data_IF_037164355683
#
_entry.id   IF_037164355683
#
_cell.length_a   1.000
_cell.length_b   1.000
_cell.length_c   1.000
_cell.angle_alpha   90.00
_cell.angle_beta   90.00
_cell.angle_gamma   90.00
#
_symmetry.space_group_name_H-M   'P 1'
#
loop_
_entity.id
_entity.type
_entity.pdbx_description
1 polymer ?
#
# COMPACT_ATOMS: atom_id res chain seq x y z
N UNK A 1 -13.79 -6.61 25.29
CA UNK A 1 -13.89 -5.91 24.09
C UNK A 1 -12.16 -6.97 23.51
N UNK A 2 -12.64 -7.61 22.45
CA UNK A 2 -11.61 -8.50 21.99
C UNK A 2 -11.13 -7.54 21.24
N UNK A 3 -9.67 -7.61 21.22
CA UNK A 3 -8.77 -6.85 21.00
C UNK A 3 -8.46 -7.34 19.29
N UNK A 4 -8.63 -6.70 18.71
CA UNK A 4 -7.98 -7.22 17.42
C UNK A 4 -6.75 -7.47 16.98
N UNK A 5 -6.28 -8.47 16.29
CA UNK A 5 -4.76 -8.34 16.01
C UNK A 5 -4.33 -7.25 15.07
N UNK A 6 -3.36 -6.98 14.69
CA UNK A 6 -2.53 -6.09 14.02
C UNK A 6 -2.70 -6.42 12.67
N UNK A 7 -3.00 -7.64 12.30
CA UNK A 7 -3.13 -8.24 10.93
C UNK A 7 -4.45 -8.01 10.49
N UNK A 8 -5.59 -8.49 11.54
CA UNK A 8 -7.08 -7.81 11.33
C UNK A 8 -7.41 -6.66 11.24
N UNK A 9 -6.60 -5.54 11.77
CA UNK A 9 -6.77 -4.39 11.37
C UNK A 9 -5.96 -3.93 10.31
N UNK A 10 -4.86 -4.22 9.82
CA UNK A 10 -4.94 -4.21 8.10
C UNK A 10 -5.31 -4.79 7.40
N UNK A 11 -6.10 -5.97 7.33
CA UNK A 11 -6.87 -6.40 6.40
C UNK A 11 -8.51 -5.77 6.65
N UNK A 12 -8.79 -5.60 7.38
CA UNK A 12 -10.37 -4.61 7.47
C UNK A 12 -10.06 -3.18 6.46
N UNK A 13 -8.48 -2.66 7.06
CA UNK A 13 -8.35 -1.39 6.19
C UNK A 13 -7.87 -1.48 5.03
N UNK A 14 -7.72 -2.60 4.24
CA UNK A 14 -7.25 -2.72 2.97
C UNK A 14 -8.72 -2.95 2.49
N UNK A 15 -9.50 -3.82 2.81
CA UNK A 15 -10.69 -4.03 2.37
C UNK A 15 -11.60 -2.57 2.26
N UNK A 16 -11.54 -1.90 3.47
CA UNK A 16 -12.07 -0.41 3.42
C UNK A 16 -12.10 0.47 1.64
N UNK A 17 -10.10 0.50 1.85
CA UNK A 17 -9.47 1.08 0.65
C UNK A 17 -10.02 0.43 -0.67
N UNK A 18 -10.41 -0.68 -0.80
CA UNK A 18 -11.08 -1.53 -2.06
C UNK A 18 -12.11 -1.00 -2.31
N UNK A 19 -12.88 -0.96 -1.20
CA UNK A 19 -14.34 -0.55 -1.48
C UNK A 19 -14.26 0.97 -1.64
N UNK A 20 -13.49 1.87 -1.29
CA UNK A 20 -13.53 3.01 -1.88
C UNK A 20 -12.60 3.82 -2.94
N UNK A 21 -12.26 2.52 -3.67
CA UNK A 21 -11.59 2.35 -4.86
C UNK A 21 -10.30 2.79 -5.45
N UNK A 22 -9.23 2.91 -4.07
CA UNK A 22 -7.59 3.26 -4.03
C UNK A 22 -7.24 2.17 -5.07
N UNK A 23 -5.96 2.40 -6.15
CA UNK A 23 -5.31 2.02 -6.74
C UNK A 23 -4.74 0.50 -5.54
N UNK A 24 -4.94 -0.72 -6.42
CA UNK A 24 -3.97 -2.24 -5.65
C UNK A 24 -3.02 -1.64 -5.42
N UNK A 25 -2.29 -0.93 -6.01
CA UNK A 25 -0.48 -0.83 -5.96
C UNK A 25 -0.44 0.00 -4.75
N UNK A 26 -1.47 0.93 -4.05
CA UNK A 26 -1.31 1.41 -2.99
C UNK A 26 -2.18 0.75 -1.91
N UNK A 27 -2.88 -0.42 -2.36
CA UNK A 27 -3.34 -1.09 -0.79
C UNK A 27 -2.31 -2.27 -0.36
N UNK A 28 -1.62 -2.93 -1.61
CA UNK A 28 -0.50 -3.59 -1.74
C UNK A 28 0.58 -2.69 -0.60
N UNK A 29 1.07 -1.78 -1.19
CA UNK A 29 2.16 -0.55 -0.52
C UNK A 29 2.00 -0.81 1.25
N UNK A 30 0.27 -0.42 1.12
CA UNK A 30 -0.29 -0.37 2.66
C UNK A 30 0.02 -1.61 3.44
N UNK A 31 -0.68 -2.89 3.13
CA UNK A 31 -0.08 -4.08 3.64
C UNK A 31 0.88 -4.47 3.56
N UNK A 32 1.92 -4.62 2.90
CA UNK A 32 3.54 -4.34 2.89
C UNK A 32 4.45 -3.80 4.19
N UNK A 33 4.03 -2.61 3.81
CA UNK A 33 4.59 -1.54 4.99
C UNK A 33 4.13 -1.25 6.44
N UNK A 34 2.38 -1.52 6.21
CA UNK A 34 1.78 -1.17 7.20
C UNK A 34 1.77 0.56 7.47
N UNK A 35 2.07 0.99 6.35
CA UNK A 35 2.36 2.49 6.56
C UNK A 35 0.97 3.25 6.06
N UNK A 36 0.18 4.16 6.83
CA UNK A 36 -0.69 4.95 5.99
C UNK A 36 -0.28 6.07 5.71
N UNK A 37 -0.08 6.58 4.24
CA UNK A 37 0.36 7.69 3.56
C UNK A 37 -0.92 8.20 3.06
N UNK A 38 -1.14 9.47 4.57
CA UNK A 38 -2.13 10.48 4.02
C UNK A 38 -1.66 11.98 4.71
N UNK A 39 -1.87 12.90 3.41
CA UNK A 39 -1.82 14.21 3.54
C UNK A 39 -1.69 15.04 5.42
N UNK A 40 -0.52 15.35 5.29
CA UNK A 40 -0.18 16.14 6.32
C UNK A 40 0.29 15.26 7.91
N UNK A 41 0.54 13.92 7.52
CA UNK A 41 1.33 12.77 7.94
C UNK A 41 2.85 12.81 8.42
N UNK A 42 3.53 12.90 9.41
CA UNK A 42 4.65 13.13 9.64
C UNK A 42 5.45 11.76 9.45
N UNK A 43 5.69 11.24 8.21
CA UNK A 43 6.64 10.18 7.95
C UNK A 43 7.83 10.80 7.72
N UNK A 44 8.95 9.84 7.38
CA UNK A 44 10.27 9.94 7.41
C UNK A 44 10.89 9.99 5.90
N UNK A 45 11.36 10.69 5.27
CA UNK A 45 11.49 10.39 4.25
C UNK A 45 12.15 8.79 3.61
N UNK A 46 12.25 8.20 4.32
CA UNK A 46 12.54 6.63 4.49
C UNK A 46 11.41 5.61 4.48
N UNK A 47 10.45 6.21 5.34
CA UNK A 47 9.21 5.37 5.16
C UNK A 47 8.46 5.60 4.35
N UNK A 48 8.57 7.16 3.49
CA UNK A 48 7.99 7.39 2.19
C UNK A 48 8.45 6.48 1.11
N UNK A 49 9.93 6.80 0.97
CA UNK A 49 10.47 5.53 0.07
C UNK A 49 9.99 4.22 0.15
N UNK A 50 10.17 3.46 1.43
CA UNK A 50 9.91 2.44 1.33
C UNK A 50 8.51 1.97 0.92
N UNK A 51 7.40 3.36 1.01
CA UNK A 51 5.99 3.01 0.76
C UNK A 51 6.12 3.19 -0.87
N UNK A 52 6.50 3.76 -1.34
CA UNK A 52 6.84 4.27 -3.01
C UNK A 52 7.42 2.97 -3.73
N UNK A 53 8.31 2.75 -2.91
CA UNK A 53 9.32 1.56 -3.52
C UNK A 53 8.05 0.15 -3.16
N UNK A 54 7.29 -0.42 -2.56
CA UNK A 54 6.32 -1.40 -2.34
C UNK A 54 5.16 -0.86 -3.64
N UNK A 55 5.01 0.24 -3.72
CA UNK A 55 3.50 0.70 -5.47
C UNK A 55 4.32 0.46 -5.82
N UNK A 56 6.07 0.52 -6.50
CA UNK A 56 6.39 0.34 -8.01
C UNK A 56 6.61 -1.82 -7.58
N UNK A 57 7.04 -2.19 -6.95
CA UNK A 57 6.73 -3.29 -6.69
C UNK A 57 5.47 -4.20 -7.33
N UNK A 58 4.71 -3.44 -7.13
CA UNK A 58 3.18 -4.08 -7.54
C UNK A 58 2.87 -3.84 -8.85
N UNK A 59 3.81 -2.70 -9.89
CA UNK A 59 3.37 -3.31 -11.50
C UNK A 59 4.07 -4.16 -11.90
N UNK A 60 5.31 -4.63 -11.08
CA UNK A 60 6.34 -5.36 -11.88
C UNK A 60 6.26 -6.57 -11.61
N UNK A 61 5.22 -6.92 -10.48
CA UNK A 61 4.49 -8.00 -9.81
C UNK A 61 3.30 -8.49 -10.94
N UNK A 62 2.80 -7.39 -11.27
CA UNK A 62 1.21 -7.60 -11.93
C UNK A 62 1.00 -6.93 -13.25
N UNK A 63 1.50 -5.94 -13.63
CA UNK A 63 1.60 -5.37 -15.30
C UNK A 63 2.72 -5.41 -15.52
N UNK A 64 3.51 -6.47 -15.42
CA UNK A 64 4.90 -6.44 -16.69
C UNK A 64 4.63 -6.30 -18.06
N UNK A 65 3.75 -5.30 -18.44
CA UNK A 65 3.69 -5.23 -19.85
C UNK A 65 3.62 -4.23 -20.19
N UNK A 66 4.74 -3.13 -19.92
CA UNK A 66 5.46 -1.84 -19.48
C UNK A 66 6.48 -1.10 -20.11
N UNK A 67 7.51 -1.86 -20.28
CA UNK A 67 9.09 -1.82 -20.92
C UNK A 67 9.28 -2.32 -21.99
N UNK A 68 8.58 -2.32 -22.90
CA UNK A 68 9.05 -2.36 -24.15
C UNK A 68 8.22 -1.56 -25.65
N UNK A 69 8.73 -0.43 -25.12
CA UNK A 69 8.73 0.86 -26.71
C UNK A 69 9.94 1.46 -26.31
N UNK A 70 10.56 1.18 -27.56
CA UNK A 70 11.75 1.85 -27.99
C UNK A 70 13.27 2.22 -26.92
#
# INVERSE_FOLDING_TARGET
MDHLSANEVKQTISAIMREAGLHPSLIYAFQKTGLMVVENSHHTEEQRNEFIAAANEWYDLYEPDGQEDE
#
